data_IF_431945016030
#
_entry.id   IF_431945016030
#
_cell.length_a   1.000
_cell.length_b   1.000
_cell.length_c   1.000
_cell.angle_alpha   90.00
_cell.angle_beta   90.00
_cell.angle_gamma   90.00
#
_symmetry.space_group_name_H-M   'P 1'
#
loop_
_entity.id
_entity.type
_entity.pdbx_description
1 polymer ?
#
# COMPACT_ATOMS: atom_id res chain seq x y z
N UNK A 1 -25.93 -20.56 -16.93
CA UNK A 1 -27.74 -19.18 -15.71
C UNK A 1 -26.79 -19.65 -14.42
N UNK A 2 -26.95 -20.92 -13.63
CA UNK A 2 -26.24 -20.63 -12.58
C UNK A 2 -25.29 -19.81 -12.38
N UNK A 3 -24.28 -19.85 -12.64
CA UNK A 3 -22.65 -19.14 -12.38
C UNK A 3 -23.32 -17.98 -12.58
N UNK A 4 -24.23 -16.99 -13.45
CA UNK A 4 -24.03 -15.47 -13.73
C UNK A 4 -24.81 -15.04 -12.33
N UNK A 5 -25.86 -15.82 -11.97
CA UNK A 5 -26.65 -15.31 -11.08
C UNK A 5 -26.48 -15.62 -10.09
N UNK A 6 -25.28 -16.90 -9.71
CA UNK A 6 -24.68 -16.50 -8.19
C UNK A 6 -23.82 -15.70 -8.13
N UNK A 7 -23.03 -14.91 -9.59
CA UNK A 7 -22.35 -14.21 -8.90
C UNK A 7 -22.74 -12.58 -9.28
N UNK A 8 -23.79 -12.60 -9.40
CA UNK A 8 -24.82 -11.39 -9.64
C UNK A 8 -25.16 -10.97 -7.55
N UNK A 9 -25.14 -12.24 -7.21
CA UNK A 9 -25.74 -12.02 -5.74
C UNK A 9 -24.86 -11.74 -4.97
N UNK A 10 -23.47 -12.66 -5.90
CA UNK A 10 -22.18 -11.97 -5.01
C UNK A 10 -21.34 -10.63 -4.78
N UNK A 11 -22.38 -10.01 -5.95
CA UNK A 11 -21.88 -8.45 -6.52
C UNK A 11 -22.53 -7.53 -5.96
N UNK A 12 -24.01 -7.86 -5.38
CA UNK A 12 -24.78 -7.29 -4.67
C UNK A 12 -24.40 -6.69 -3.31
N UNK A 13 -23.90 -8.33 -2.81
CA UNK A 13 -23.24 -8.56 -1.79
C UNK A 13 -22.08 -7.53 -1.48
N UNK A 14 -21.42 -7.44 -2.76
CA UNK A 14 -19.91 -6.67 -2.38
C UNK A 14 -20.19 -5.30 -2.89
N UNK A 15 -21.45 -4.71 -3.09
CA UNK A 15 -21.86 -3.16 -3.27
C UNK A 15 -22.26 -2.64 -1.95
N UNK A 16 -23.14 -3.85 -1.32
CA UNK A 16 -23.50 -3.16 -0.02
C UNK A 16 -22.33 -3.07 0.56
N UNK A 17 -20.98 -4.30 0.88
CA UNK A 17 -19.83 -4.21 1.65
C UNK A 17 -19.48 -2.34 1.33
N UNK A 18 -19.22 -2.21 0.17
CA UNK A 18 -18.59 -1.21 -0.57
C UNK A 18 -19.11 0.10 0.04
N UNK A 19 -20.61 -0.22 -0.21
CA UNK A 19 -21.38 1.36 0.70
C UNK A 19 -21.02 1.35 2.05
N UNK A 20 -20.71 0.05 3.16
CA UNK A 20 -20.36 0.45 4.52
C UNK A 20 -18.84 0.98 4.49
N UNK A 21 -17.92 0.18 4.03
CA UNK A 21 -16.67 0.98 3.98
C UNK A 21 -16.77 2.30 3.25
N UNK A 22 -17.08 2.96 2.75
CA UNK A 22 -17.34 4.24 1.93
C UNK A 22 -17.86 5.19 2.90
N UNK A 23 -18.76 4.86 3.52
CA UNK A 23 -19.19 5.33 4.68
C UNK A 23 -18.33 5.72 6.12
N UNK A 24 -17.49 4.44 6.32
CA UNK A 24 -16.58 4.79 7.02
C UNK A 24 -15.45 5.97 6.36
N UNK A 25 -14.66 5.32 5.43
CA UNK A 25 -13.25 5.97 5.49
C UNK A 25 -13.68 7.29 4.69
N UNK A 26 -15.15 7.76 4.12
CA UNK A 26 -15.30 9.06 3.44
C UNK A 26 -14.80 9.01 2.09
N UNK A 27 -14.79 8.03 1.47
CA UNK A 27 -14.50 8.17 0.05
C UNK A 27 -14.83 6.80 -0.76
N UNK A 28 -15.06 6.63 -2.26
CA UNK A 28 -15.71 5.52 -2.64
C UNK A 28 -14.60 4.44 -2.19
N UNK A 29 -15.30 3.18 -1.76
CA UNK A 29 -14.22 1.95 -1.37
C UNK A 29 -13.77 1.14 -2.53
N UNK A 30 -12.04 1.93 -3.07
CA UNK A 30 -11.39 0.95 -3.81
C UNK A 30 -10.07 0.81 -2.54
N UNK A 31 -9.54 0.09 -2.68
CA UNK A 31 -8.08 -0.34 -2.08
C UNK A 31 -6.99 1.14 -2.00
N UNK A 32 -7.29 1.73 -3.11
CA UNK A 32 -6.33 2.86 -2.96
C UNK A 32 -6.70 4.02 -1.88
N UNK A 33 -7.93 4.28 -1.58
CA UNK A 33 -8.67 5.09 -0.63
C UNK A 33 -8.78 4.41 0.87
N UNK A 34 -8.96 2.96 0.72
CA UNK A 34 -8.78 2.21 1.73
C UNK A 34 -7.22 2.52 2.44
N UNK A 35 -6.72 1.77 1.72
CA UNK A 35 -5.14 2.40 2.21
C UNK A 35 -4.60 3.30 2.59
N UNK A 36 -4.63 4.74 2.08
CA UNK A 36 -5.06 5.86 2.42
C UNK A 36 -5.65 6.24 3.75
N UNK A 37 -6.69 5.70 3.88
CA UNK A 37 -7.55 5.64 5.06
C UNK A 37 -6.51 5.31 6.29
N UNK A 38 -6.33 3.95 6.23
CA UNK A 38 -5.68 2.99 7.08
C UNK A 38 -4.21 3.45 7.43
N UNK A 39 -3.43 4.19 6.53
CA UNK A 39 -1.74 4.72 6.58
C UNK A 39 -2.07 6.56 7.15
N UNK A 40 -3.52 6.98 6.54
CA UNK A 40 -3.52 8.57 7.37
C UNK A 40 -3.86 8.35 9.08
N UNK A 41 -4.17 7.25 9.64
CA UNK A 41 -4.98 6.57 11.11
C UNK A 41 -3.36 5.81 12.03
N UNK A 42 -2.83 5.27 11.12
CA UNK A 42 -1.65 4.28 11.75
C UNK A 42 -0.30 5.19 11.65
N UNK A 43 0.09 5.89 10.89
CA UNK A 43 1.18 6.96 10.50
C UNK A 43 0.81 8.28 10.68
N UNK A 44 -0.24 8.43 10.99
CA UNK A 44 -0.62 9.81 11.67
C UNK A 44 -0.30 10.93 9.76
N UNK A 45 -0.96 10.66 8.96
CA UNK A 45 -0.44 11.51 7.68
C UNK A 45 -1.74 12.98 7.15
N UNK A 46 -1.43 13.76 7.33
CA UNK A 46 -1.99 14.27 6.87
C UNK A 46 -2.32 14.35 5.10
N UNK A 47 -3.25 14.04 4.53
CA UNK A 47 -3.70 13.58 3.15
C UNK A 47 -3.75 14.70 2.54
N UNK A 48 -3.56 14.58 0.95
CA UNK A 48 -4.10 15.82 0.14
C UNK A 48 -5.67 15.79 0.02
N UNK A 49 -6.07 17.17 -0.58
CA UNK A 49 -7.64 16.84 -0.52
C UNK A 49 -7.84 16.79 -2.04
N UNK A 50 -6.96 17.56 -2.54
CA UNK A 50 -7.21 17.32 -4.23
C UNK A 50 -6.15 16.35 -4.72
N UNK A 51 -6.19 15.60 -5.76
CA UNK A 51 -5.35 14.64 -6.70
C UNK A 51 -4.18 15.68 -7.35
N UNK A 52 -4.09 17.36 -7.18
CA UNK A 52 -3.66 18.07 -7.78
C UNK A 52 -2.04 17.73 -8.10
N UNK A 53 -1.43 17.68 -6.89
CA UNK A 53 0.17 17.00 -6.89
C UNK A 53 -0.19 15.47 -6.98
N UNK A 54 0.56 15.49 -8.21
CA UNK A 54 0.65 14.10 -9.20
C UNK A 54 1.79 13.32 -7.73
N UNK A 55 1.71 11.96 -7.95
CA UNK A 55 2.56 10.87 -6.82
C UNK A 55 2.48 11.44 -5.43
N UNK A 56 1.58 12.30 -5.14
CA UNK A 56 1.36 12.65 -3.57
C UNK A 56 0.70 12.45 -3.12
N UNK A 57 0.33 11.24 -2.09
CA UNK A 57 -0.94 11.47 -1.16
C UNK A 57 -1.05 12.14 -0.01
N UNK A 58 -0.24 12.48 0.89
CA UNK A 58 -0.12 13.15 2.06
C UNK A 58 1.10 13.69 2.11
N UNK A 59 1.94 13.71 3.52
CA UNK A 59 2.64 14.32 4.44
C UNK A 59 2.64 14.05 5.78
N UNK A 60 4.01 13.34 6.27
CA UNK A 60 3.77 12.55 7.99
C UNK A 60 3.47 14.14 8.68
N UNK A 61 2.51 13.80 9.73
CA UNK A 61 2.10 15.05 10.49
C UNK A 61 2.87 15.30 11.98
N UNK A 62 3.91 14.12 12.27
CA UNK A 62 4.31 13.50 13.47
C UNK A 62 5.33 12.75 13.33
N UNK A 63 6.49 12.48 14.51
CA UNK A 63 7.29 11.57 14.00
C UNK A 63 8.63 11.94 14.05
N UNK A 64 9.73 10.87 13.15
CA UNK A 64 10.98 11.04 12.65
C UNK A 64 11.09 12.07 11.13
N UNK A 65 9.62 11.50 10.83
CA UNK A 65 9.26 11.70 9.36
C UNK A 65 8.66 13.05 8.71
N UNK A 66 8.05 13.89 9.79
CA UNK A 66 7.35 14.91 10.12
C UNK A 66 7.72 15.88 8.84
N UNK A 67 6.66 16.32 7.87
CA UNK A 67 6.89 16.87 6.84
C UNK A 67 7.10 16.29 5.97
N UNK A 68 7.79 15.00 5.57
CA UNK A 68 7.90 14.16 4.81
C UNK A 68 6.83 13.82 3.98
N UNK A 69 6.68 14.17 2.34
CA UNK A 69 6.00 13.96 1.49
C UNK A 69 6.00 12.39 0.99
N UNK A 70 4.38 12.03 1.33
CA UNK A 70 3.88 10.00 1.47
C UNK A 70 3.31 9.57 0.26
N UNK A 71 3.65 8.68 -0.88
CA UNK A 71 2.88 7.53 -1.93
C UNK A 71 2.45 6.78 -0.73
N UNK A 72 1.17 6.05 -0.86
CA UNK A 72 0.34 5.05 0.00
C UNK A 72 0.48 4.17 -1.06
N UNK A 73 0.87 2.88 -1.23
CA UNK A 73 0.52 1.91 -2.01
C UNK A 73 -0.20 0.66 -1.28
N UNK A 74 -0.93 0.31 -1.98
CA UNK A 74 -2.14 -0.88 -1.22
C UNK A 74 -1.98 -2.23 -2.31
N UNK A 75 -1.10 -2.96 -2.28
CA UNK A 75 -0.86 -4.80 -2.72
C UNK A 75 -1.72 -5.38 -2.45
N UNK A 76 -2.97 -6.11 -3.03
CA UNK A 76 -3.73 -7.32 -1.95
C UNK A 76 -2.36 -8.59 -2.07
N UNK A 77 -1.52 -8.64 -2.65
CA UNK A 77 -0.47 -9.67 -2.78
C UNK A 77 1.14 -8.85 -2.68
N UNK A 78 2.60 -9.38 -2.18
CA UNK A 78 3.12 -8.85 -2.40
C UNK A 78 4.29 -9.42 -3.53
N UNK A 79 4.11 -9.04 -4.24
CA UNK A 79 4.47 -9.89 -5.72
C UNK A 79 6.28 -8.83 -5.96
N UNK A 80 6.02 -8.20 -5.27
CA UNK A 80 8.10 -7.35 -5.75
C UNK A 80 8.03 -6.39 -6.71
N UNK A 81 6.60 -6.04 -6.94
CA UNK A 81 6.24 -5.24 -7.69
C UNK A 81 6.17 -3.51 -7.41
N UNK A 82 6.46 -2.21 -7.70
CA UNK A 82 6.04 -1.28 -7.25
C UNK A 82 6.02 -0.25 -8.21
N UNK A 83 4.45 0.18 -8.14
CA UNK A 83 4.36 1.04 -9.29
C UNK A 83 4.90 2.66 -8.90
N UNK A 84 5.63 3.18 -9.93
CA UNK A 84 6.82 4.49 -9.05
C UNK A 84 6.18 5.51 -10.94
N UNK A 85 5.82 6.72 -9.84
CA UNK A 85 5.21 8.17 -11.11
C UNK A 85 6.59 8.74 -11.91
N UNK A 86 6.47 8.78 -12.65
CA UNK A 86 7.71 9.19 -13.29
C UNK A 86 7.14 10.74 -13.64
N UNK A 87 8.40 11.75 -13.16
CA UNK A 87 8.56 13.34 -12.97
C UNK A 87 8.14 13.57 -11.87
N UNK A 88 7.56 12.98 -10.57
CA UNK A 88 6.89 13.61 -9.86
C UNK A 88 7.38 12.27 -8.80
N UNK A 89 8.05 12.58 -7.53
CA UNK A 89 8.53 11.71 -6.16
C UNK A 89 8.18 12.19 -5.24
N UNK A 90 7.15 11.18 -4.46
CA UNK A 90 7.24 11.77 -2.40
C UNK A 90 9.12 11.28 -2.25
N UNK A 91 8.74 12.07 -0.99
CA UNK A 91 10.21 11.57 0.13
C UNK A 91 10.12 9.92 -0.13
N UNK A 92 8.79 9.49 0.57
CA UNK A 92 8.90 7.74 0.94
C UNK A 92 7.51 6.98 0.12
N UNK A 93 7.40 6.18 -0.32
CA UNK A 93 6.83 5.13 -0.89
C UNK A 93 6.49 4.38 0.50
N UNK A 94 5.37 4.63 0.93
CA UNK A 94 4.39 3.35 2.13
C UNK A 94 3.82 2.21 1.68
N UNK A 95 3.84 1.54 1.31
CA UNK A 95 3.55 0.08 0.79
C UNK A 95 2.63 -0.81 1.63
N UNK A 96 1.95 -1.00 1.78
CA UNK A 96 0.82 -2.49 2.46
C UNK A 96 0.86 -3.33 1.37
N UNK A 97 0.98 -4.53 1.83
CA UNK A 97 0.84 -5.55 1.22
C UNK A 97 0.22 -7.03 1.71
N UNK A 98 -0.83 -7.72 1.09
CA UNK A 98 -0.78 -9.27 1.16
C UNK A 98 -0.42 -9.79 1.28
N UNK A 99 -0.33 -11.46 1.23
CA UNK A 99 0.20 -12.49 1.61
C UNK A 99 1.57 -12.73 0.45
N UNK A 100 2.66 -13.21 1.11
CA UNK A 100 3.90 -13.03 -0.15
C UNK A 100 3.23 -14.57 -1.29
N UNK A 101 3.18 -14.54 -2.13
CA UNK A 101 2.47 -15.24 -2.88
C UNK A 101 3.47 -15.85 -4.32
N UNK A 102 4.21 -16.83 -4.72
CA UNK A 102 4.97 -17.01 -5.68
C UNK A 102 4.32 -16.56 -6.67
N UNK A 103 5.10 -15.95 -7.67
CA UNK A 103 4.19 -15.99 -9.11
C UNK A 103 3.30 -17.27 -9.93
N UNK A 104 1.97 -17.27 -9.33
CA UNK A 104 1.35 -18.25 -9.94
C UNK A 104 0.17 -17.88 -10.43
N UNK A 105 -0.40 -18.61 -11.27
CA UNK A 105 -1.51 -18.10 -11.78
C UNK A 105 -3.21 -18.04 -11.40
N UNK A 106 -3.66 -16.62 -11.72
CA UNK A 106 -4.75 -16.41 -10.83
C UNK A 106 -5.70 -16.95 -11.08
N UNK A 107 -6.13 -17.99 -11.43
CA UNK A 107 -7.06 -18.99 -11.26
C UNK A 107 -7.53 -19.25 -10.38
N UNK A 108 -8.62 -19.01 -9.66
CA UNK A 108 -8.71 -19.55 -8.28
C UNK A 108 -8.68 -18.59 -7.39
N UNK A 109 -7.66 -17.60 -7.07
CA UNK A 109 -7.02 -17.23 -6.22
C UNK A 109 -7.47 -15.55 -6.36
N UNK A 110 -7.82 -15.17 -4.53
CA UNK A 110 -8.14 -14.08 -4.37
C UNK A 110 -7.09 -12.75 -4.33
N UNK A 111 -6.99 -11.56 -4.39
CA UNK A 111 -6.11 -10.97 -3.39
C UNK A 111 -7.17 -9.75 -2.79
N UNK A 112 -6.75 -10.41 -1.29
CA UNK A 112 -7.35 -10.33 -0.12
C UNK A 112 -7.08 -8.79 0.31
N UNK A 113 -8.00 -7.71 0.69
CA UNK A 113 -7.61 -6.50 1.48
C UNK A 113 -7.17 -6.99 2.97
N UNK A 114 -5.64 -7.63 2.62
CA UNK A 114 -5.05 -7.50 3.88
C UNK A 114 -3.81 -6.93 4.27
N UNK A 115 -3.36 -6.50 5.35
CA UNK A 115 -2.21 -5.84 5.44
C UNK A 115 -1.27 -7.03 6.47
N UNK A 116 -0.74 -7.64 5.85
CA UNK A 116 0.65 -8.98 6.10
C UNK A 116 2.28 -8.39 6.64
N UNK A 117 2.28 -7.32 5.48
CA UNK A 117 3.48 -6.60 5.15
C UNK A 117 3.75 -4.89 5.02
N UNK A 118 4.25 -4.17 6.12
CA UNK A 118 4.50 -3.04 5.46
C UNK A 118 5.80 -2.59 5.15
N UNK A 119 6.13 -1.83 4.24
CA UNK A 119 7.26 -1.47 3.71
C UNK A 119 7.09 0.37 3.62
N UNK A 120 8.52 0.93 4.07
CA UNK A 120 9.10 2.08 3.90
C UNK A 120 10.10 2.08 3.15
N UNK A 121 9.89 2.91 1.82
CA UNK A 121 10.93 2.91 0.63
C UNK A 121 11.36 4.55 0.77
N UNK A 122 12.59 4.69 1.27
CA UNK A 122 13.17 6.15 0.39
C UNK A 122 13.02 6.26 -1.17
N UNK A 123 12.09 7.15 -1.16
CA UNK A 123 11.70 7.10 -2.91
C UNK A 123 13.26 8.41 -3.82
N UNK A 124 13.40 8.57 -3.16
CA UNK A 124 15.25 9.23 -4.14
C UNK A 124 16.24 8.37 -4.03
N UNK A 125 16.09 7.61 -3.09
CA UNK A 125 17.45 6.57 -3.07
C UNK A 125 16.74 5.22 -3.84
N UNK A 126 15.77 4.88 -3.61
CA UNK A 126 15.25 3.66 -4.61
C UNK A 126 15.52 3.95 -6.14
N UNK A 127 15.22 4.97 -6.42
CA UNK A 127 15.12 5.59 -8.00
C UNK A 127 16.52 6.12 -8.65
N UNK A 128 17.26 6.27 -7.74
CA UNK A 128 18.76 6.39 -8.01
C UNK A 128 19.13 5.43 -8.53
N UNK A 129 18.67 4.11 -7.68
CA UNK A 129 19.92 2.71 -7.26
C UNK A 129 19.07 1.93 -9.04
N UNK A 130 18.24 1.93 -9.14
CA UNK A 130 17.17 1.89 -10.37
C UNK A 130 17.49 2.17 -11.19
N UNK A 131 17.44 3.50 -11.40
CA UNK A 131 18.46 3.63 -12.47
C UNK A 131 19.68 3.84 -12.88
N UNK A 132 21.19 3.26 -11.87
CA UNK A 132 21.97 2.91 -12.09
C UNK A 132 22.21 1.44 -12.39
N UNK A 133 21.06 0.21 -12.20
CA UNK A 133 20.76 -0.40 -12.27
C UNK A 133 20.56 -0.75 -13.61
N UNK A 134 20.15 0.35 -14.49
CA UNK A 134 19.32 0.22 -15.81
C UNK A 134 17.58 -0.18 -16.06
N UNK A 135 17.31 -0.39 -14.97
CA UNK A 135 15.93 -0.88 -14.31
C UNK A 135 14.75 0.09 -15.02
N UNK A 136 14.01 -0.34 -16.11
CA UNK A 136 12.69 0.51 -16.96
C UNK A 136 11.75 0.75 -15.15
N UNK A 137 11.36 2.40 -14.96
CA UNK A 137 10.84 2.64 -13.94
C UNK A 137 9.48 2.98 -14.88
N UNK A 138 8.24 2.54 -14.08
CA UNK A 138 6.83 3.05 -14.45
C UNK A 138 6.23 2.14 -13.45
N UNK A 139 4.98 2.09 -13.96
CA UNK A 139 3.65 1.12 -13.51
C UNK A 139 4.48 -0.81 -13.39
N UNK A 140 4.22 -1.34 -12.39
CA UNK A 140 4.84 -2.59 -12.24
C UNK A 140 6.61 -2.47 -12.21
N UNK A 141 7.03 -1.49 -11.48
CA UNK A 141 8.69 -1.29 -11.60
C UNK A 141 8.84 -2.71 -10.92
N UNK A 142 9.87 -3.67 -11.33
CA UNK A 142 10.31 -5.09 -10.58
C UNK A 142 11.42 -4.40 -9.77
N UNK A 143 11.27 -4.69 -8.51
CA UNK A 143 12.01 -4.34 -7.32
C UNK A 143 13.05 -5.78 -6.57
N UNK A 144 14.14 -5.01 -6.43
CA UNK A 144 14.65 -6.45 -6.35
C UNK A 144 14.19 -7.03 -4.75
N UNK A 145 14.99 -8.11 -3.97
CA UNK A 145 13.98 -8.10 -2.69
C UNK A 145 15.03 -7.56 -1.93
N UNK A 146 16.49 -7.73 -2.01
CA UNK A 146 17.16 -6.70 -0.84
C UNK A 146 16.60 -5.61 -0.50
N UNK A 147 16.33 -4.88 -1.33
CA UNK A 147 15.06 -3.76 -1.25
C UNK A 147 14.32 -3.62 -0.21
N UNK A 148 12.97 -4.45 -0.72
CA UNK A 148 11.84 -5.14 0.04
C UNK A 148 12.08 -5.11 1.60
N UNK A 149 13.19 -6.17 1.67
CA UNK A 149 13.48 -6.37 2.93
C UNK A 149 14.39 -5.48 3.94
N UNK A 150 14.67 -4.56 3.40
CA UNK A 150 15.64 -3.22 3.96
C UNK A 150 14.53 -2.04 4.42
N UNK A 151 13.10 -2.62 3.42
CA UNK A 151 11.88 -1.68 4.07
C UNK A 151 11.34 -2.15 4.36
N UNK A 152 11.18 -3.20 5.08
CA UNK A 152 10.45 -3.88 5.87
C UNK A 152 10.31 -3.10 7.17
N UNK A 153 9.17 -2.56 7.53
CA UNK A 153 8.81 -1.62 8.81
C UNK A 153 7.87 -2.77 9.79
N UNK A 154 6.99 -3.53 8.81
CA UNK A 154 5.93 -4.34 9.91
C UNK A 154 6.22 -6.04 8.74
N UNK A 155 6.30 -6.81 9.41
CA UNK A 155 6.01 -7.36 11.15
C UNK A 155 7.48 -7.08 11.52
N UNK A 156 8.42 -7.21 10.97
CA UNK A 156 9.68 -7.71 11.27
C UNK A 156 10.88 -6.52 11.52
N UNK A 157 10.30 -5.24 11.80
CA UNK A 157 10.97 -3.90 11.79
C UNK A 157 12.44 -3.78 11.55
N UNK A 158 13.03 -4.08 10.07
CA UNK A 158 13.94 -4.11 9.59
C UNK A 158 14.50 -2.66 9.25
N UNK A 159 13.36 -2.04 8.94
CA UNK A 159 13.84 -0.39 8.29
C UNK A 159 14.86 0.34 9.08
N UNK A 160 15.65 0.26 8.90
CA UNK A 160 16.61 1.06 9.83
C UNK A 160 16.36 2.67 10.40
N UNK A 161 16.11 2.81 9.25
CA UNK A 161 15.68 4.73 8.92
C UNK A 161 14.28 5.26 9.65
N UNK A 162 13.77 3.85 9.93
CA UNK A 162 11.98 4.20 10.63
C UNK A 162 11.52 2.69 11.40
N UNK A 163 11.33 3.19 12.73
CA UNK A 163 10.77 2.24 13.43
C UNK A 163 9.59 2.10 13.69
N UNK A 164 8.47 1.31 13.42
CA UNK A 164 6.88 1.47 13.96
C UNK A 164 6.93 1.16 15.54
N UNK A 165 5.66 2.12 16.35
CA UNK A 165 5.74 2.35 17.78
C UNK A 165 4.77 0.20 17.34
N UNK A 166 4.36 0.54 18.81
CA UNK A 166 3.93 -0.68 19.25
C UNK A 166 2.40 -0.70 19.10
N UNK A 167 1.57 0.70 19.21
CA UNK A 167 0.36 1.32 19.04
C UNK A 167 0.20 1.27 17.40
N UNK A 168 1.66 1.20 17.20
CA UNK A 168 1.36 1.01 15.07
C UNK A 168 1.39 -0.50 14.98
N UNK A 169 1.50 -1.20 15.29
CA UNK A 169 1.46 -2.46 15.09
C UNK A 169 0.15 -3.17 15.49
N UNK A 170 -0.37 -2.70 16.34
CA UNK A 170 -1.52 -3.00 17.01
C UNK A 170 -2.84 -2.71 16.32
N UNK A 171 -2.74 -1.91 15.49
CA UNK A 171 -3.49 -1.09 14.80
C UNK A 171 -3.64 -1.89 13.13
N UNK A 172 -2.21 -2.09 13.31
CA UNK A 172 -1.73 -2.81 11.45
C UNK A 172 -2.00 -4.20 11.97
N UNK A 173 -2.46 -4.70 12.79
CA UNK A 173 -2.76 -6.58 13.00
C UNK A 173 -4.18 -6.40 12.93
N UNK A 174 -5.16 -5.49 13.06
CA UNK A 174 -6.27 -5.48 12.63
C UNK A 174 -6.77 -5.95 11.34
N UNK A 175 -6.23 -5.62 11.16
CA UNK A 175 -6.23 -6.00 8.88
C UNK A 175 -5.02 -7.06 8.47
N UNK A 176 -4.78 -7.91 9.44
CA UNK A 176 -4.41 -9.49 9.24
C UNK A 176 -4.76 -10.37 8.93
N UNK A 177 -4.88 -11.50 8.13
CA UNK A 177 -5.73 -12.90 8.15
C UNK A 177 -5.95 -12.90 9.81
N UNK A 178 -7.19 -13.82 9.92
CA UNK A 178 -7.49 -13.95 11.56
C UNK A 178 -7.04 -15.58 11.48
#
# INVERSE_FOLDING_TARGET
MGDLKELADLLDQLNEVGKRISAVIGRPANIGHAGEFIASKVFDLALEDSASTKAIDGHFNSGPLRGKSVNVKWYGKQESLLDITQGSLPDYYLVMTGPKTPSGSSRGGIRPWLVEQVFLFDAPQLVHDLKRSGVKIGIATSIRKAYWESAEIYPRRQNRQYSITESQMDLLEMFRAK
#
